data_IF_348636642736
#
_entry.id   IF_348636642736
#
_cell.length_a   1.000
_cell.length_b   1.000
_cell.length_c   1.000
_cell.angle_alpha   90.00
_cell.angle_beta   90.00
_cell.angle_gamma   90.00
#
_symmetry.space_group_name_H-M   'P 1'
#
loop_
_entity.id
_entity.type
_entity.pdbx_description
1 polymer ?
#
# COMPACT_ATOMS: atom_id res chain seq x y z
N UNK A 1 23.68 23.09 -21.83
CA UNK A 1 22.24 22.83 -22.17
C UNK A 1 21.39 23.59 -21.61
N UNK A 2 20.34 24.62 -21.90
CA UNK A 2 19.84 25.17 -21.15
C UNK A 2 18.60 24.29 -20.53
N UNK A 3 17.98 24.67 -19.43
CA UNK A 3 17.18 23.55 -18.44
C UNK A 3 15.63 23.73 -20.04
N UNK A 4 15.41 22.19 -19.62
CA UNK A 4 13.66 21.96 -20.20
C UNK A 4 13.15 22.47 -18.97
N UNK A 5 11.64 23.84 -19.34
CA UNK A 5 11.00 24.08 -18.02
C UNK A 5 9.69 23.57 -18.10
N UNK A 6 9.90 22.43 -16.89
CA UNK A 6 8.78 22.01 -16.79
C UNK A 6 7.59 22.76 -17.41
N UNK A 7 6.59 22.12 -18.28
CA UNK A 7 5.66 22.50 -19.11
C UNK A 7 4.69 22.66 -17.49
N UNK A 8 3.93 24.10 -17.51
CA UNK A 8 3.09 24.65 -16.49
C UNK A 8 1.93 24.31 -17.04
N UNK A 9 1.24 23.07 -16.52
CA UNK A 9 -0.10 22.56 -16.82
C UNK A 9 -1.13 23.52 -16.80
N UNK A 10 -1.86 23.50 -18.22
CA UNK A 10 -3.43 24.18 -17.91
C UNK A 10 -4.19 24.20 -16.89
N UNK A 11 -4.11 26.36 -16.75
CA UNK A 11 -5.56 26.25 -15.46
C UNK A 11 -6.73 25.81 -15.78
N UNK A 12 -8.10 25.76 -14.69
CA UNK A 12 -9.53 25.68 -15.01
C UNK A 12 -10.10 27.05 -15.63
N UNK A 13 -9.27 27.94 -15.81
CA UNK A 13 -9.93 28.82 -16.38
C UNK A 13 -9.52 29.13 -17.85
N UNK A 14 -8.34 28.37 -18.17
CA UNK A 14 -7.56 28.55 -19.46
C UNK A 14 -8.51 27.57 -20.17
N UNK A 15 -9.04 26.14 -19.13
CA UNK A 15 -9.54 25.17 -20.01
C UNK A 15 -11.33 25.85 -20.00
N UNK A 16 -11.93 26.50 -19.23
CA UNK A 16 -13.00 27.42 -19.27
C UNK A 16 -13.15 28.08 -20.81
N UNK A 17 -11.86 29.04 -20.96
CA UNK A 17 -12.38 29.81 -22.06
C UNK A 17 -12.39 28.72 -23.49
N UNK A 18 -11.51 27.71 -23.49
CA UNK A 18 -11.75 26.89 -24.51
C UNK A 18 -13.26 25.88 -24.28
N UNK A 19 -13.83 25.76 -23.40
CA UNK A 19 -15.12 24.79 -23.34
C UNK A 19 -16.18 26.26 -23.96
N UNK A 20 -16.13 27.45 -23.46
CA UNK A 20 -17.26 28.49 -23.64
C UNK A 20 -16.99 28.71 -25.43
N UNK A 21 -15.89 29.10 -25.77
CA UNK A 21 -16.05 28.82 -27.14
C UNK A 21 -16.45 27.84 -27.92
N UNK A 22 -16.26 26.32 -27.46
CA UNK A 22 -16.98 25.46 -27.90
C UNK A 22 -18.18 25.08 -28.04
N UNK A 23 -19.20 25.76 -26.96
CA UNK A 23 -20.46 26.29 -26.78
C UNK A 23 -21.05 27.28 -27.46
N UNK A 24 -20.33 28.03 -27.66
CA UNK A 24 -20.38 29.53 -28.66
C UNK A 24 -20.77 28.77 -30.15
N UNK A 25 -20.08 27.95 -30.34
CA UNK A 25 -19.74 27.35 -31.94
C UNK A 25 -18.71 28.19 -32.37
N UNK A 26 -17.64 29.20 -31.42
CA UNK A 26 -16.70 29.85 -32.37
C UNK A 26 -15.44 28.26 -32.64
N UNK A 27 -14.11 28.80 -33.50
CA UNK A 27 -13.02 28.01 -33.25
C UNK A 27 -12.59 28.21 -31.84
N UNK A 28 -12.90 27.08 -31.41
CA UNK A 28 -12.19 26.92 -29.92
C UNK A 28 -10.78 26.75 -30.04
N UNK A 29 -10.34 25.88 -31.14
CA UNK A 29 -8.98 25.45 -31.81
C UNK A 29 -8.00 25.91 -32.10
N UNK A 30 -8.33 27.20 -31.94
CA UNK A 30 -7.73 28.97 -32.25
C UNK A 30 -7.24 29.29 -30.67
N UNK A 31 -8.75 28.83 -30.19
CA UNK A 31 -8.24 29.46 -28.71
C UNK A 31 -7.68 29.05 -27.77
N UNK A 32 -7.68 27.83 -28.05
CA UNK A 32 -6.81 26.49 -27.09
C UNK A 32 -5.28 26.47 -27.89
N UNK A 33 -4.96 26.93 -29.07
CA UNK A 33 -3.16 27.60 -29.09
C UNK A 33 -3.09 29.07 -28.47
N UNK A 34 -4.03 29.73 -28.11
CA UNK A 34 -3.62 30.68 -27.89
C UNK A 34 -3.50 31.01 -26.21
N UNK A 35 -4.20 29.95 -25.68
CA UNK A 35 -4.11 30.07 -23.92
C UNK A 35 -2.87 28.29 -23.82
N UNK A 36 -2.13 27.90 -24.40
CA UNK A 36 -1.38 27.30 -24.23
C UNK A 36 -2.02 25.83 -23.67
N UNK A 37 -3.17 25.74 -24.51
CA UNK A 37 -3.87 24.42 -23.52
C UNK A 37 -3.52 23.40 -24.94
N UNK A 38 -3.08 21.86 -24.06
CA UNK A 38 -2.84 20.94 -24.88
C UNK A 38 -3.97 20.68 -25.88
N UNK A 39 -3.85 20.16 -26.92
CA UNK A 39 -4.62 19.65 -27.87
C UNK A 39 -5.41 18.51 -27.56
N UNK A 40 -5.42 17.47 -26.95
CA UNK A 40 -5.20 16.45 -26.09
C UNK A 40 -6.20 16.90 -25.00
N UNK A 41 -5.99 18.17 -24.27
CA UNK A 41 -6.17 18.56 -23.05
C UNK A 41 -7.73 19.67 -23.50
N UNK A 42 -8.08 19.80 -24.71
CA UNK A 42 -9.10 20.94 -24.77
C UNK A 42 -10.17 19.76 -25.39
N UNK A 43 -9.44 18.98 -26.06
CA UNK A 43 -10.93 17.77 -26.99
C UNK A 43 -10.98 17.33 -25.75
N UNK A 44 -10.46 17.10 -24.38
CA UNK A 44 -11.08 16.51 -23.37
C UNK A 44 -12.13 17.25 -22.60
N UNK A 45 -11.89 18.68 -22.71
CA UNK A 45 -12.55 20.01 -22.49
C UNK A 45 -14.14 19.86 -22.98
N UNK A 46 -13.78 19.73 -24.36
CA UNK A 46 -14.64 20.11 -25.17
C UNK A 46 -15.69 19.22 -25.88
N UNK A 47 -15.19 17.56 -25.36
CA UNK A 47 -16.31 16.30 -25.25
C UNK A 47 -16.83 16.17 -23.64
N UNK A 48 -16.16 16.22 -22.75
CA UNK A 48 -16.85 16.24 -21.75
C UNK A 48 -17.97 17.57 -20.88
N UNK A 49 -17.40 18.64 -21.59
CA UNK A 49 -17.81 19.83 -20.47
C UNK A 49 -17.25 20.16 -19.08
N UNK A 50 -15.92 19.71 -19.15
CA UNK A 50 -15.28 19.52 -17.66
C UNK A 50 -14.83 20.68 -17.61
N UNK A 51 -14.10 21.54 -16.55
CA UNK A 51 -13.02 22.43 -16.82
C UNK A 51 -11.89 21.81 -15.45
N UNK A 52 -12.67 21.43 -14.62
CA UNK A 52 -11.66 20.80 -13.35
C UNK A 52 -11.65 19.29 -13.61
N UNK A 53 -10.23 19.07 -13.39
CA UNK A 53 -9.46 17.46 -13.00
C UNK A 53 -10.33 16.89 -11.60
N UNK A 54 -10.78 16.06 -12.09
CA UNK A 54 -11.59 14.89 -11.07
C UNK A 54 -10.59 14.72 -10.33
N UNK A 55 -10.79 15.09 -8.59
CA UNK A 55 -10.49 14.31 -7.49
C UNK A 55 -10.24 12.59 -7.97
N UNK A 56 -9.33 11.77 -7.59
CA UNK A 56 -8.93 10.15 -7.99
C UNK A 56 -10.04 9.71 -6.81
N UNK A 57 -10.67 9.13 -7.62
CA UNK A 57 -11.68 7.62 -6.99
C UNK A 57 -11.61 7.33 -5.64
N UNK A 58 -12.48 7.50 -4.83
CA UNK A 58 -12.47 7.26 -3.27
C UNK A 58 -11.11 7.04 -2.35
N UNK A 59 -10.96 8.47 -1.75
CA UNK A 59 -10.66 8.59 -0.03
C UNK A 59 -11.52 9.82 0.51
N UNK A 60 -11.86 9.42 1.40
CA UNK A 60 -11.81 11.00 2.20
C UNK A 60 -10.82 11.66 2.18
N UNK A 61 -11.04 13.05 2.21
CA UNK A 61 -9.94 13.81 2.65
C UNK A 61 -10.52 13.90 4.07
N UNK A 62 -9.76 12.63 5.51
CA UNK A 62 -9.87 12.84 6.40
C UNK A 62 -8.68 13.36 6.62
N UNK A 63 -8.26 14.47 7.30
CA UNK A 63 -7.24 15.29 8.10
C UNK A 63 -7.69 14.10 9.51
N UNK A 64 -6.67 13.48 9.46
CA UNK A 64 -6.75 12.37 10.41
C UNK A 64 -6.24 13.40 11.68
N UNK A 65 -6.82 13.70 12.83
CA UNK A 65 -6.85 14.58 13.72
C UNK A 65 -5.62 13.79 14.86
N UNK A 66 -4.45 14.38 15.18
CA UNK A 66 -3.49 13.60 15.48
C UNK A 66 -4.30 13.71 17.09
N UNK A 67 -4.81 12.18 17.92
CA UNK A 67 -4.78 12.33 19.14
C UNK A 67 -3.24 12.28 20.16
N UNK A 68 -3.66 12.12 21.28
CA UNK A 68 -2.87 12.04 22.05
C UNK A 68 -1.72 10.36 22.26
N UNK A 69 -2.47 9.43 22.04
CA UNK A 69 -2.30 8.37 21.99
C UNK A 69 -1.25 7.97 20.45
N UNK A 70 -1.49 8.54 19.70
CA UNK A 70 -0.75 8.34 18.50
C UNK A 70 0.83 9.55 18.97
N UNK A 71 0.70 10.46 19.10
CA UNK A 71 1.65 11.41 19.66
C UNK A 71 2.59 10.28 20.82
N UNK A 72 1.96 9.80 21.92
CA UNK A 72 2.82 8.54 22.51
C UNK A 72 3.52 7.64 21.87
N UNK A 73 2.85 6.83 20.87
CA UNK A 73 3.45 5.74 20.06
C UNK A 73 4.39 6.08 19.62
N UNK A 74 4.25 7.83 18.71
CA UNK A 74 5.16 8.30 18.04
C UNK A 74 6.48 8.65 18.93
N UNK A 75 6.58 8.87 20.09
CA UNK A 75 7.30 9.32 21.31
C UNK A 75 8.20 8.32 20.99
N UNK A 76 7.41 6.56 21.70
CA UNK A 76 8.30 5.36 21.92
C UNK A 76 8.98 5.17 21.19
N UNK A 77 8.30 5.01 19.79
CA UNK A 77 9.17 4.90 18.00
C UNK A 77 9.92 5.81 18.30
N UNK A 78 10.22 6.86 18.70
CA UNK A 78 11.41 7.63 18.43
C UNK A 78 12.70 7.70 19.38
N UNK A 79 12.10 6.98 20.25
CA UNK A 79 12.97 6.69 21.14
C UNK A 79 14.10 5.36 21.20
N UNK A 80 13.21 4.16 20.67
CA UNK A 80 13.30 3.23 20.31
C UNK A 80 14.75 3.32 19.09
N UNK A 81 14.28 4.38 18.29
CA UNK A 81 15.20 4.76 17.39
C UNK A 81 16.19 5.89 17.33
N UNK A 82 16.54 5.81 18.58
CA UNK A 82 17.65 6.73 19.24
C UNK A 82 18.55 5.59 20.13
N UNK A 83 17.64 4.53 20.63
CA UNK A 83 18.36 3.61 21.45
C UNK A 83 19.09 2.90 20.61
N UNK A 84 18.97 2.35 19.27
CA UNK A 84 19.29 1.71 18.24
C UNK A 84 18.96 0.58 17.93
N UNK A 85 17.65 0.62 18.51
CA UNK A 85 16.98 -1.09 18.80
C UNK A 85 16.65 -1.06 17.18
N UNK A 86 16.53 -3.19 16.88
CA UNK A 86 16.11 -3.63 15.80
C UNK A 86 14.32 -3.20 15.89
N UNK A 87 14.24 -2.56 14.93
CA UNK A 87 12.52 -2.31 14.59
C UNK A 87 11.88 -3.05 13.39
N UNK A 88 11.21 -3.86 13.83
CA UNK A 88 10.31 -4.55 12.84
C UNK A 88 8.93 -4.09 13.05
N UNK A 89 8.13 -3.46 11.56
CA UNK A 89 6.97 -3.66 11.14
C UNK A 89 6.05 -4.85 11.00
N UNK A 90 5.53 -5.42 11.36
CA UNK A 90 4.40 -6.78 11.26
C UNK A 90 3.15 -6.08 10.92
N UNK A 91 2.18 -6.64 10.00
CA UNK A 91 0.78 -6.15 9.74
C UNK A 91 0.06 -7.28 8.97
N UNK A 92 -0.99 -7.25 8.66
CA UNK A 92 -2.09 -8.75 7.82
C UNK A 92 -2.22 -7.79 6.40
N UNK A 93 -2.25 -8.57 5.85
CA UNK A 93 -2.99 -7.94 4.43
C UNK A 93 -3.75 -9.05 3.91
N UNK A 94 -4.93 -8.98 2.95
CA UNK A 94 -5.74 -9.84 2.47
C UNK A 94 -6.09 -9.45 0.92
N UNK A 95 -6.41 -10.52 0.44
CA UNK A 95 -6.31 -10.37 -0.98
C UNK A 95 -7.16 -11.60 -1.78
N UNK A 96 -7.98 -11.19 -3.29
CA UNK A 96 -9.12 -12.15 -3.38
C UNK A 96 -8.45 -12.15 -4.94
N UNK A 97 -9.09 -13.08 -6.21
CA UNK A 97 -9.06 -12.88 -7.62
C UNK A 97 -9.57 -12.04 -7.91
N UNK A 98 -10.73 -11.17 -6.78
CA UNK A 98 -11.32 -9.96 -7.45
C UNK A 98 -10.17 -8.60 -7.50
N UNK A 99 -9.07 -8.70 -6.46
CA UNK A 99 -8.36 -7.59 -7.15
C UNK A 99 -7.96 -7.79 -8.20
N UNK A 100 -8.66 -6.93 -9.52
CA UNK A 100 -8.25 -6.62 -10.38
C UNK A 100 -7.26 -5.34 -10.74
N UNK A 101 -7.00 -5.02 -12.21
CA UNK A 101 -6.45 -3.70 -12.50
C UNK A 101 -8.36 -2.69 -12.34
N UNK A 102 -8.02 -1.62 -12.30
CA UNK A 102 -9.34 -0.93 -12.46
C UNK A 102 -9.66 -0.20 -13.96
N UNK A 103 -8.00 -0.35 -15.06
CA UNK A 103 -7.94 -0.19 -16.21
C UNK A 103 -7.32 -0.98 -16.97
N UNK A 104 -8.18 -1.22 -18.74
CA UNK A 104 -7.59 -2.13 -19.83
C UNK A 104 -7.71 -1.17 -20.92
N UNK A 105 -6.76 -2.04 -21.83
CA UNK A 105 -6.51 -1.53 -23.09
C UNK A 105 -8.16 -2.77 -24.20
N UNK A 106 -8.84 -1.58 -25.27
CA UNK A 106 -9.36 -2.48 -26.07
C UNK A 106 -9.20 -1.27 -27.23
N UNK A 107 -9.93 -1.91 -28.30
CA UNK A 107 -9.73 -1.17 -30.19
C UNK A 107 -10.66 -0.10 -29.73
N UNK A 108 -10.06 0.96 -30.41
CA UNK A 108 -10.67 2.41 -30.51
C UNK A 108 -12.10 2.10 -30.96
N UNK A 109 -13.40 2.77 -30.23
CA UNK A 109 -14.31 2.18 -30.92
C UNK A 109 -15.33 0.99 -29.76
N UNK A 110 -14.48 0.24 -29.45
CA UNK A 110 -14.69 -0.91 -28.53
C UNK A 110 -14.89 -0.53 -27.02
N UNK A 111 -15.95 -1.66 -26.45
CA UNK A 111 -15.61 -1.18 -24.63
C UNK A 111 -14.70 -2.18 -24.43
N UNK A 112 -13.87 -1.71 -23.62
CA UNK A 112 -12.78 -2.71 -22.67
C UNK A 112 -13.51 -3.90 -21.67
N UNK A 113 -13.54 -5.23 -21.63
CA UNK A 113 -14.33 -5.78 -20.89
C UNK A 113 -14.11 -7.10 -20.68
N UNK A 114 -13.55 -7.39 -19.41
CA UNK A 114 -13.17 -8.44 -19.24
C UNK A 114 -14.24 -9.36 -18.45
N UNK A 115 -14.28 -10.99 -18.89
CA UNK A 115 -14.63 -12.03 -17.85
C UNK A 115 -14.45 -12.33 -16.55
N UNK A 116 -14.79 -11.74 -15.21
CA UNK A 116 -14.41 -12.17 -14.34
C UNK A 116 -14.71 -13.44 -13.79
N UNK A 117 -14.01 -14.16 -13.02
CA UNK A 117 -14.55 -15.35 -12.13
C UNK A 117 -16.03 -14.65 -10.89
N UNK A 118 -16.58 -15.77 -10.56
CA UNK A 118 -17.24 -15.36 -9.92
C UNK A 118 -16.97 -14.57 -8.01
N UNK A 119 -17.49 -13.34 -7.59
CA UNK A 119 -16.45 -12.34 -7.07
C UNK A 119 -16.51 -13.31 -5.07
N UNK A 120 -17.33 -14.12 -5.18
CA UNK A 120 -17.22 -14.86 -4.03
C UNK A 120 -16.04 -15.82 -3.45
N UNK A 121 -14.55 -15.63 -3.97
CA UNK A 121 -13.73 -16.48 -3.93
C UNK A 121 -13.26 -16.35 -2.29
N UNK A 122 -12.33 -16.95 -1.83
CA UNK A 122 -12.13 -17.38 -0.60
C UNK A 122 -10.54 -16.27 -0.42
N UNK A 123 -10.50 -15.80 0.82
CA UNK A 123 -8.77 -14.96 0.57
C UNK A 123 -8.02 -15.57 1.41
N UNK A 124 -7.05 -15.10 0.73
CA UNK A 124 -5.89 -15.43 1.23
C UNK A 124 -5.24 -14.22 2.06
N UNK A 125 -4.93 -14.59 3.34
CA UNK A 125 -4.43 -13.51 4.23
C UNK A 125 -3.26 -13.70 4.59
N UNK A 126 -2.37 -12.82 3.90
CA UNK A 126 -0.79 -13.10 4.21
C UNK A 126 -0.56 -11.81 5.68
N UNK A 127 0.47 -12.57 6.44
CA UNK A 127 1.47 -12.13 7.54
C UNK A 127 2.53 -12.10 7.16
N UNK A 128 3.11 -10.43 7.31
CA UNK A 128 4.44 -10.60 6.76
C UNK A 128 4.94 -8.95 7.68
N UNK A 129 6.61 -9.53 8.31
CA UNK A 129 7.02 -8.53 9.12
C UNK A 129 8.23 -7.84 7.93
N UNK A 130 8.15 -6.48 8.37
CA UNK A 130 9.50 -6.36 7.42
C UNK A 130 10.16 -4.98 8.33
N UNK A 131 11.59 -4.85 7.81
CA UNK A 131 12.81 -4.27 8.68
C UNK A 131 13.45 -3.32 7.57
N UNK A 132 13.66 -2.01 8.39
CA UNK A 132 14.74 -1.58 7.01
C UNK A 132 16.19 -1.85 7.20
N UNK A 133 16.48 -3.22 8.06
CA UNK A 133 17.58 -3.25 8.23
C UNK A 133 17.81 -4.97 6.84
N UNK A 134 16.54 -5.50 6.79
CA UNK A 134 16.34 -6.74 6.09
C UNK A 134 15.78 -6.73 4.83
N UNK A 135 14.32 -5.70 4.89
CA UNK A 135 13.59 -5.59 4.01
C UNK A 135 12.32 -6.62 4.48
N UNK A 136 12.25 -7.46 3.77
CA UNK A 136 10.83 -9.02 3.86
C UNK A 136 11.92 -9.78 4.75
N UNK A 137 11.15 -9.27 6.28
CA UNK A 137 11.85 -10.61 7.41
C UNK A 137 11.57 -11.89 7.60
N UNK A 138 10.14 -11.78 7.41
CA UNK A 138 9.51 -13.47 7.18
C UNK A 138 8.08 -12.89 7.21
N UNK A 139 7.38 -13.73 6.63
CA UNK A 139 5.90 -13.78 5.84
C UNK A 139 5.19 -15.09 6.26
N UNK A 140 3.88 -15.12 6.39
CA UNK A 140 3.46 -16.55 6.72
C UNK A 140 1.67 -16.34 5.53
N UNK A 141 1.61 -17.61 4.80
CA UNK A 141 -0.09 -17.38 4.25
C UNK A 141 -0.95 -18.41 4.99
N UNK A 142 -2.00 -17.87 5.10
CA UNK A 142 -3.05 -18.77 5.50
C UNK A 142 -4.52 -18.51 4.49
N UNK A 143 -5.24 -19.99 4.46
CA UNK A 143 -5.99 -19.63 4.09
C UNK A 143 -7.55 -19.30 4.51
N UNK A 144 -7.84 -18.43 4.89
CA UNK A 144 -9.28 -17.87 5.38
C UNK A 144 -8.80 -17.14 6.78
N UNK A 145 -9.43 -17.03 8.05
CA UNK A 145 -8.93 -15.76 8.92
C UNK A 145 -7.74 -16.50 9.84
N UNK A 146 -6.60 -15.53 10.03
CA UNK A 146 -6.19 -15.50 11.14
C UNK A 146 -6.81 -16.39 12.75
N UNK A 147 -6.54 -16.83 13.49
CA UNK A 147 -6.79 -17.34 14.55
C UNK A 147 -5.34 -16.50 15.78
N UNK A 148 -5.70 -16.20 16.86
CA UNK A 148 -5.04 -15.46 18.37
C UNK A 148 -3.64 -16.22 18.14
N UNK A 149 -4.15 -17.57 18.76
CA UNK A 149 -2.57 -18.17 18.66
C UNK A 149 -1.64 -18.97 17.62
N UNK A 150 -2.16 -18.58 16.27
CA UNK A 150 -1.08 -18.44 15.35
C UNK A 150 -0.61 -17.09 15.21
N UNK A 151 -1.36 -16.22 15.36
CA UNK A 151 -0.43 -14.65 15.51
C UNK A 151 0.60 -14.63 16.78
N UNK A 152 0.47 -15.24 17.97
CA UNK A 152 1.29 -15.37 18.77
C UNK A 152 2.71 -16.49 17.94
N UNK A 153 2.07 -17.16 18.18
CA UNK A 153 3.33 -18.30 16.71
C UNK A 153 4.11 -17.39 15.84
N UNK A 154 3.41 -16.92 15.38
CA UNK A 154 3.90 -15.82 14.01
C UNK A 154 4.49 -14.65 14.77
N UNK A 155 4.47 -14.38 16.01
CA UNK A 155 5.53 -13.00 16.24
C UNK A 155 7.09 -13.87 16.84
N UNK A 156 6.78 -14.88 17.37
CA UNK A 156 7.62 -15.67 17.84
C UNK A 156 8.29 -15.75 16.65
N UNK A 157 8.05 -16.22 15.56
CA UNK A 157 8.85 -16.72 14.35
C UNK A 157 9.44 -15.32 13.96
N UNK A 158 8.83 -14.22 13.95
CA UNK A 158 9.61 -12.97 13.27
C UNK A 158 11.08 -13.06 14.54
N UNK A 159 10.34 -12.85 15.76
CA UNK A 159 11.74 -12.82 16.86
C UNK A 159 12.66 -13.76 16.42
N UNK A 160 12.35 -14.86 16.44
CA UNK A 160 13.80 -15.95 15.85
C UNK A 160 14.82 -15.36 14.72
N UNK A 161 13.71 -15.42 13.33
CA UNK A 161 14.17 -14.83 12.26
C UNK A 161 15.15 -13.79 12.35
N UNK A 162 14.74 -12.83 13.31
CA UNK A 162 15.68 -11.47 13.46
C UNK A 162 17.26 -11.74 14.12
N UNK A 163 16.72 -12.50 15.32
CA UNK A 163 17.70 -13.15 15.83
C UNK A 163 18.94 -13.84 15.14
N UNK A 164 19.05 -14.67 14.26
CA UNK A 164 19.08 -15.72 13.32
C UNK A 164 19.68 -14.84 11.65
N UNK A 165 19.54 -13.57 11.86
CA UNK A 165 19.75 -12.26 10.86
C UNK A 165 21.51 -12.03 10.82
N UNK A 166 22.02 -12.05 9.30
CA UNK A 166 23.48 -11.31 9.73
C UNK A 166 23.07 -9.49 9.97
N UNK A 167 22.71 -9.31 9.72
CA UNK A 167 21.90 -7.52 10.34
C UNK A 167 22.20 -7.26 12.20
N UNK A 168 21.63 -8.57 12.32
CA UNK A 168 21.33 -8.80 14.19
C UNK A 168 22.60 -8.96 14.03
N UNK A 169 23.82 -10.07 13.79
CA UNK A 169 24.45 -10.47 14.14
C UNK A 169 25.59 -8.98 14.27
N UNK A 170 25.65 -8.66 13.11
CA UNK A 170 26.39 -7.54 12.48
C UNK A 170 26.18 -6.13 13.80
N UNK A 171 25.43 -5.28 14.42
CA UNK A 171 25.30 -4.72 14.89
C UNK A 171 23.91 -4.24 16.08
N UNK A 172 23.06 -5.48 16.71
CA UNK A 172 22.18 -5.25 17.49
C UNK A 172 21.83 -6.11 18.91
N UNK A 173 22.95 -7.11 18.84
CA UNK A 173 23.42 -7.95 19.95
C UNK A 173 23.05 -7.77 21.02
N UNK A 174 23.53 -6.47 21.43
CA UNK A 174 23.03 -5.65 22.58
C UNK A 174 21.86 -4.66 22.63
N UNK A 175 21.05 -4.86 21.62
CA UNK A 175 19.84 -4.05 21.73
C UNK A 175 18.97 -4.72 21.86
N UNK A 176 17.78 -4.08 21.67
CA UNK A 176 16.04 -4.93 21.72
C UNK A 176 15.76 -5.10 20.57
N UNK A 177 14.70 -5.68 20.46
CA UNK A 177 13.91 -5.99 19.21
C UNK A 177 12.48 -5.64 19.59
N UNK A 178 12.14 -4.63 18.63
CA UNK A 178 10.84 -3.80 18.76
C UNK A 178 9.63 -4.57 17.61
N UNK A 179 8.78 -5.08 17.94
CA UNK A 179 7.92 -5.37 16.62
C UNK A 179 6.73 -4.34 16.69
N UNK A 180 6.24 -3.78 15.85
CA UNK A 180 5.00 -2.73 15.70
C UNK A 180 4.30 -3.80 14.84
N UNK A 181 2.50 -3.29 15.69
CA UNK A 181 2.03 -3.51 15.30
C UNK A 181 0.45 -3.12 15.09
N UNK A 182 -0.53 -3.43 14.56
CA UNK A 182 -1.92 -2.36 14.82
C UNK A 182 -2.52 -3.03 15.74
N UNK A 183 -3.66 -1.99 16.24
CA UNK A 183 -4.84 -2.85 17.11
C UNK A 183 -5.87 -3.34 17.18
N UNK A 184 -6.01 -4.07 15.98
CA UNK A 184 -6.70 -4.99 15.65
C UNK A 184 -7.19 -6.13 16.83
N UNK A 185 -8.50 -6.70 16.27
CA UNK A 185 -9.04 -7.74 17.34
C UNK A 185 -7.87 -9.17 17.60
N UNK A 186 -7.39 -9.30 16.05
CA UNK A 186 -6.72 -10.62 16.24
C UNK A 186 -5.15 -10.23 17.01
N UNK A 187 -4.95 -9.06 17.71
CA UNK A 187 -3.78 -8.90 18.11
C UNK A 187 -4.13 -8.38 19.74
N UNK A 188 -5.16 -8.76 20.06
CA UNK A 188 -6.27 -8.29 21.74
C UNK A 188 -5.34 -9.05 22.70
N UNK A 189 -4.65 -10.08 22.43
CA UNK A 189 -4.31 -11.02 23.30
C UNK A 189 -2.36 -11.25 23.23
N UNK A 190 -1.85 -10.90 22.25
CA UNK A 190 -0.72 -11.11 21.56
C UNK A 190 0.38 -10.86 22.85
N UNK A 191 0.47 -9.82 23.73
CA UNK A 191 1.53 -9.97 25.28
C UNK A 191 0.76 -10.57 25.76
N UNK A 192 0.01 -11.26 25.90
CA UNK A 192 -0.68 -12.39 26.86
C UNK A 192 -0.09 -13.76 26.48
N UNK A 193 0.30 -13.82 25.01
CA UNK A 193 0.07 -15.32 24.60
C UNK A 193 2.37 -15.41 24.12
N UNK A 194 2.13 -14.63 23.49
CA UNK A 194 4.03 -14.27 22.93
C UNK A 194 4.87 -14.99 23.96
N UNK A 195 5.32 -15.55 23.28
CA UNK A 195 7.01 -16.06 24.45
C UNK A 195 7.13 -14.98 24.87
N UNK A 196 7.63 -14.77 26.39
CA UNK A 196 8.46 -13.49 26.82
C UNK A 196 10.21 -13.41 26.97
N UNK A 197 10.59 -12.70 25.72
CA UNK A 197 11.80 -12.38 25.83
C UNK A 197 12.24 -11.11 26.55
N UNK A 198 13.55 -11.01 27.49
CA UNK A 198 14.25 -10.10 27.98
C UNK A 198 14.33 -9.03 27.01
N UNK A 199 14.43 -9.41 26.02
CA UNK A 199 14.90 -8.19 24.76
C UNK A 199 13.66 -8.00 23.86
N UNK A 200 12.69 -8.42 23.97
CA UNK A 200 11.51 -8.68 23.18
C UNK A 200 10.86 -7.04 23.84
N UNK A 201 10.28 -6.16 22.62
CA UNK A 201 9.26 -4.88 23.05
C UNK A 201 7.97 -4.77 22.07
N UNK A 202 6.90 -4.73 22.41
CA UNK A 202 5.72 -4.84 21.80
C UNK A 202 5.63 -3.48 21.90
N UNK A 203 5.08 -3.08 20.70
CA UNK A 203 5.18 -1.96 20.26
C UNK A 203 3.59 -1.30 19.73
N UNK A 204 2.21 -1.27 20.31
CA UNK A 204 0.58 -1.29 19.64
C UNK A 204 0.54 0.26 19.21
N UNK A 205 0.47 0.47 17.77
CA UNK A 205 -0.10 1.66 16.73
C UNK A 205 -0.80 2.05 17.43
N UNK A 206 -0.93 3.54 17.65
CA UNK A 206 -2.30 4.60 17.86
C UNK A 206 -3.76 4.13 16.38
N UNK A 207 -4.52 4.11 17.08
CA UNK A 207 -5.80 3.89 16.52
C UNK A 207 -5.57 4.66 15.34
N UNK A 208 -6.24 3.87 14.12
CA UNK A 208 -6.36 4.95 12.90
C UNK A 208 -5.08 5.03 11.85
N UNK A 209 -4.00 4.68 11.93
CA UNK A 209 -2.79 5.58 11.96
C UNK A 209 -1.74 4.85 10.45
N UNK A 210 -2.52 4.09 9.84
CA UNK A 210 -1.78 3.74 9.24
C UNK A 210 -0.52 4.36 8.43
N UNK A 211 -0.37 5.52 8.15
CA UNK A 211 0.50 6.51 7.59
C UNK A 211 1.38 6.58 8.60
N UNK A 212 1.92 6.31 10.11
CA UNK A 212 3.13 6.40 10.46
C UNK A 212 3.72 4.88 10.67
N UNK A 213 3.25 3.80 9.60
CA UNK A 213 3.91 2.76 9.81
C UNK A 213 4.20 2.35 8.42
N UNK A 214 5.47 1.86 7.62
CA UNK A 214 5.73 1.68 6.45
C UNK A 214 5.24 0.55 5.81
N UNK A 215 4.96 -0.45 6.24
CA UNK A 215 4.17 -2.09 5.66
C UNK A 215 3.04 -1.69 5.16
N UNK A 216 2.33 -0.50 5.36
CA UNK A 216 0.95 -0.27 4.82
C UNK A 216 1.08 0.54 3.13
N UNK A 217 2.31 1.13 2.72
CA UNK A 217 2.48 1.30 1.74
C UNK A 217 3.75 -0.13 0.92
N UNK A 218 4.19 -0.77 1.75
CA UNK A 218 4.85 -1.67 1.19
C UNK A 218 3.53 -2.88 0.65
N UNK A 219 2.68 -2.90 1.63
CA UNK A 219 1.36 -3.56 1.12
C UNK A 219 0.85 -3.07 -0.12
N UNK A 220 0.38 -1.62 -0.68
CA UNK A 220 0.57 -1.37 -1.73
C UNK A 220 1.22 -1.68 -2.91
N UNK A 221 2.65 -2.02 -2.65
CA UNK A 221 3.78 -2.49 -4.17
C UNK A 221 3.37 -3.95 -3.99
N UNK A 222 3.15 -4.52 -3.03
CA UNK A 222 2.71 -5.95 -3.15
C UNK A 222 1.70 -6.33 -3.72
N UNK A 223 0.84 -5.78 -3.33
CA UNK A 223 -0.80 -6.05 -4.11
C UNK A 223 -0.61 -5.24 -5.64
N UNK A 224 0.00 -4.57 -5.43
CA UNK A 224 0.34 -3.95 -7.12
C UNK A 224 0.94 -5.10 -7.94
N UNK A 225 2.17 -5.91 -7.13
CA UNK A 225 2.70 -6.86 -8.01
C UNK A 225 1.93 -8.09 -8.31
N UNK A 226 0.62 -8.34 -7.48
CA UNK A 226 0.11 -9.56 -7.64
C UNK A 226 -0.95 -9.14 -8.45
N UNK A 227 -1.36 -8.03 -8.46
CA UNK A 227 -2.72 -7.67 -9.44
C UNK A 227 -1.72 -8.16 -11.23
N UNK A 228 -0.50 -7.31 -11.00
CA UNK A 228 0.21 -7.59 -12.49
C UNK A 228 0.32 -8.99 -12.69
N UNK A 229 0.75 -9.94 -11.80
CA UNK A 229 0.72 -11.43 -12.00
C UNK A 229 -0.60 -11.89 -12.27
N UNK A 230 -1.42 -11.84 -11.70
CA UNK A 230 -2.88 -12.00 -11.99
C UNK A 230 -3.31 -11.43 -13.43
N UNK A 231 -3.13 -10.55 -13.89
CA UNK A 231 -3.45 -10.07 -15.17
C UNK A 231 -2.70 -11.03 -16.38
N UNK A 232 -1.56 -11.27 -15.92
CA UNK A 232 -0.91 -12.29 -16.81
C UNK A 232 -1.07 -13.85 -17.00
N UNK A 233 -1.91 -13.81 -16.02
CA UNK A 233 -2.62 -15.50 -15.73
C UNK A 233 -4.02 -15.57 -15.67
N UNK A 234 -4.74 -14.76 -16.23
CA UNK A 234 -6.38 -14.61 -16.27
C UNK A 234 -6.68 -15.92 -17.03
N UNK A 235 -5.82 -16.82 -18.18
CA UNK A 235 -6.62 -17.71 -18.30
C UNK A 235 -6.78 -19.31 -16.97
N UNK A 236 -5.87 -19.03 -16.46
CA UNK A 236 -5.69 -20.02 -15.24
C UNK A 236 -6.67 -20.04 -13.93
N UNK A 237 -7.29 -18.39 -14.25
CA UNK A 237 -8.03 -18.51 -13.35
C UNK A 237 -9.73 -19.40 -13.52
N UNK A 238 -9.64 -19.66 -14.89
CA UNK A 238 -10.95 -20.36 -15.53
C UNK A 238 -10.65 -21.64 -15.88
N UNK A 239 -9.05 -22.40 -15.21
CA UNK A 239 -8.95 -23.29 -15.23
C UNK A 239 -8.97 -24.03 -14.29
N UNK A 240 -9.73 -25.86 -14.16
CA UNK A 240 -9.35 -26.44 -12.97
C UNK A 240 -8.08 -26.95 -13.07
N UNK A 241 -7.35 -27.59 -14.17
CA UNK A 241 -6.33 -28.27 -14.28
C UNK A 241 -6.64 -29.63 -13.54
N UNK A 242 -5.42 -30.13 -13.02
CA UNK A 242 -5.09 -31.06 -12.06
C UNK A 242 -6.22 -31.22 -10.55
N UNK A 243 -6.44 -30.01 -10.49
CA UNK A 243 -6.92 -29.78 -9.27
C UNK A 243 -8.50 -30.43 -8.47
N UNK A 244 -8.79 -30.81 -7.43
CA UNK A 244 -9.52 -31.14 -7.23
C UNK A 244 -11.45 -30.29 -7.49
N UNK A 245 -11.30 -28.69 -7.45
CA UNK A 245 -11.88 -28.34 -7.37
C UNK A 245 -11.57 -26.72 -8.06
N UNK A 246 -12.42 -25.70 -8.62
CA UNK A 246 -11.82 -24.22 -8.97
C UNK A 246 -11.86 -23.57 -8.36
N UNK A 247 -12.23 -23.65 -6.72
CA UNK A 247 -11.55 -23.43 -5.38
C UNK A 247 -10.04 -23.00 -4.95
N UNK A 248 -9.98 -24.28 -5.37
CA UNK A 248 -8.21 -25.03 -4.71
C UNK A 248 -7.59 -24.37 -5.99
N UNK A 249 -7.70 -24.93 -7.43
CA UNK A 249 -6.82 -24.04 -8.11
C UNK A 249 -7.14 -22.74 -8.50
N UNK A 250 -7.74 -22.04 -7.82
CA UNK A 250 -7.71 -20.35 -7.56
C UNK A 250 -6.98 -20.21 -6.19
N UNK A 251 -7.17 -20.92 -5.42
CA UNK A 251 -6.10 -20.37 -4.22
C UNK A 251 -5.12 -20.90 -4.75
N UNK A 252 -4.45 -21.98 -4.85
CA UNK A 252 -3.10 -21.97 -5.73
C UNK A 252 -2.77 -21.57 -6.40
N UNK A 253 -3.46 -20.42 -7.49
CA UNK A 253 -2.73 -19.63 -8.11
C UNK A 253 -2.89 -18.32 -6.96
N UNK A 254 -3.53 -17.80 -6.16
CA UNK A 254 -3.32 -16.73 -5.52
C UNK A 254 -1.83 -16.98 -4.71
N UNK A 255 -1.45 -18.21 -3.68
CA UNK A 255 -0.56 -18.41 -3.30
C UNK A 255 1.07 -18.11 -3.99
N UNK A 256 0.99 -18.51 -5.48
CA UNK A 256 2.14 -18.51 -6.29
C UNK A 256 1.53 -17.40 -6.68
N UNK A 257 1.00 -16.37 -7.06
CA UNK A 257 0.91 -14.49 -7.16
C UNK A 257 1.85 -14.39 -6.26
N UNK A 258 1.18 -14.61 -4.08
CA UNK A 258 1.77 -14.17 -3.22
C UNK A 258 3.19 -14.31 -3.34
N UNK A 259 3.81 -15.60 -3.54
CA UNK A 259 4.96 -16.24 -3.65
C UNK A 259 6.26 -15.26 -4.64
N UNK A 260 5.65 -15.16 -5.80
CA UNK A 260 5.81 -14.39 -6.72
C UNK A 260 6.48 -13.00 -6.60
N UNK A 261 5.30 -12.39 -5.75
CA UNK A 261 5.34 -11.30 -5.55
C UNK A 261 6.15 -11.03 -4.04
N UNK A 262 6.31 -11.39 -3.21
CA UNK A 262 6.11 -10.76 -2.02
C UNK A 262 8.45 -10.60 -2.20
N UNK A 263 9.00 -10.54 -2.80
CA UNK A 263 10.44 -10.23 -3.36
C UNK A 263 10.36 -9.03 -3.82
N UNK A 264 9.52 -8.17 -4.15
CA UNK A 264 9.37 -7.18 -4.39
C UNK A 264 9.43 -6.19 -3.06
N UNK A 265 9.04 -6.77 -1.76
CA UNK A 265 9.23 -5.87 -0.75
C UNK A 265 10.99 -6.43 -0.48
N UNK A 266 11.64 -5.58 -0.99
CA UNK A 266 13.20 -5.01 -0.72
C UNK A 266 13.78 -4.01 0.43
N UNK A 267 14.77 -4.49 1.10
CA UNK A 267 15.77 -3.34 1.90
C UNK A 267 15.33 -2.16 1.55
N UNK A 268 15.62 -2.03 -0.08
CA UNK A 268 15.37 -0.31 -0.15
C UNK A 268 14.46 0.25 -0.22
N UNK A 269 12.92 -0.91 -0.47
CA UNK A 269 11.75 -0.15 -0.84
C UNK A 269 11.44 -0.07 1.22
N UNK A 270 11.76 -0.86 1.95
CA UNK A 270 11.15 -0.55 3.21
C UNK A 270 11.81 0.46 4.07
N UNK A 271 13.04 1.10 3.85
CA UNK A 271 13.87 2.19 3.72
C UNK A 271 13.29 3.71 3.86
N UNK A 272 12.72 3.25 2.29
CA UNK A 272 12.20 4.58 1.38
C UNK A 272 11.20 4.55 2.11
N UNK A 273 9.86 3.99 2.48
CA UNK A 273 8.60 3.88 3.45
C UNK A 273 8.98 4.65 4.83
N UNK A 274 10.10 4.00 5.56
CA UNK A 274 10.25 4.05 6.64
C UNK A 274 10.50 6.06 6.20
N UNK A 275 11.59 6.60 5.50
CA UNK A 275 11.74 7.82 5.22
C UNK A 275 10.32 8.68 5.06
N UNK A 276 9.43 7.91 4.23
CA UNK A 276 8.59 8.85 4.03
C UNK A 276 7.26 8.69 5.25
N UNK A 277 7.66 8.27 5.58
CA UNK A 277 6.67 7.63 7.11
C UNK A 277 6.98 9.08 8.36
N UNK A 278 8.41 9.48 8.22
CA UNK A 278 8.99 10.27 9.06
C UNK A 278 8.48 11.56 9.60
N UNK A 279 7.76 12.09 7.83
CA UNK A 279 7.38 13.07 7.97
C UNK A 279 6.05 13.26 8.69
N UNK A 280 5.39 12.36 8.86
CA UNK A 280 3.75 12.22 9.18
C UNK A 280 4.31 12.05 10.71
N UNK A 281 5.26 11.64 11.47
CA UNK A 281 5.96 10.78 12.62
C UNK A 281 6.32 12.77 13.29
N UNK A 282 7.12 13.04 12.48
CA UNK A 282 7.21 14.55 12.99
C UNK A 282 6.25 15.75 13.42
N UNK A 283 5.11 15.87 11.97
CA UNK A 283 3.75 16.39 12.24
C UNK A 283 2.69 15.76 13.51
N UNK A 284 2.98 14.56 13.47
CA UNK A 284 2.42 13.53 14.93
C UNK A 284 2.64 14.21 16.38
N UNK A 285 4.20 14.29 16.45
CA UNK A 285 5.22 15.05 17.73
C UNK A 285 4.36 16.37 18.10
N UNK A 286 4.39 17.42 16.94
CA UNK A 286 3.55 18.24 17.28
C UNK A 286 1.87 18.47 17.48
N UNK A 287 1.55 17.27 17.37
CA UNK A 287 -0.17 17.55 16.88
C UNK A 287 -0.53 18.04 16.03
N UNK A 288 0.29 18.17 14.86
CA UNK A 288 -0.32 18.83 13.36
C UNK A 288 -0.89 17.44 12.31
N UNK A 289 -1.57 18.08 11.79
CA UNK A 289 -3.01 16.94 11.29
C UNK A 289 -2.79 16.43 9.99
N UNK A 290 -2.97 14.93 9.88
CA UNK A 290 -1.86 14.38 8.85
C UNK A 290 -2.92 13.79 7.44
N UNK A 291 -2.70 14.63 6.26
CA UNK A 291 -3.34 13.80 5.14
C UNK A 291 -2.53 12.16 5.35
N UNK A 292 -3.54 11.67 4.73
CA UNK A 292 -3.65 10.07 4.26
C UNK A 292 -3.89 10.27 2.59
N UNK A 293 -2.95 9.86 2.24
CA UNK A 293 -3.55 9.38 0.49
C UNK A 293 -3.12 10.53 -0.38
N UNK A 294 -2.29 11.50 -0.51
CA UNK A 294 -1.92 12.48 -1.34
C UNK A 294 -1.21 11.64 -2.16
#
# INVERSE_FOLDING_TARGET
MPNETQRKGSTPEEKQRVLDAYLRGDDWKLVTKHNGVSKATAWHVTDTGRTSSKPRGSFRLTEAKVTPERRQFVLQLKQHQKDGDFIVYYDETNFNLYCKRGRERSIKGTRATIVLPPSKGLNLQVQCAVSAEIGLVTYRMERGSIKMDQNAAFVESIYQAVKESDAWQAGFVDKRVVILFDNAPVHSQTEERVVQHDDLTLLRLGPYSPMLIPIESCFSVFKSRIKAYLAHHTADMFDRGEYSSFLESRMVLLEDAARESLPCITQSLVIREVLFCQNNVDKAIRLEDMAYGQ
#
